data_IF_525358854362
#
_entry.id   IF_525358854362
#
_cell.length_a   1.000
_cell.length_b   1.000
_cell.length_c   1.000
_cell.angle_alpha   90.00
_cell.angle_beta   90.00
_cell.angle_gamma   90.00
#
_symmetry.space_group_name_H-M   'P 1'
#
loop_
_entity.id
_entity.type
_entity.pdbx_description
1 polymer ?
#
# COMPACT_ATOMS: atom_id res chain seq x y z
N UNK A 1 -19.89 -3.91 -65.21
CA UNK A 1 -19.52 -5.14 -64.00
C UNK A 1 -18.19 -4.69 -63.10
N UNK A 2 -17.05 -4.25 -63.94
CA UNK A 2 -15.95 -3.90 -63.82
C UNK A 2 -15.92 -2.68 -62.69
N UNK A 3 -17.05 -1.69 -62.92
CA UNK A 3 -17.10 -0.66 -62.10
C UNK A 3 -17.64 -0.80 -60.79
N UNK A 4 -18.72 -1.61 -60.92
CA UNK A 4 -19.35 -2.06 -59.62
C UNK A 4 -18.58 -2.80 -58.58
N UNK A 5 -17.73 -3.41 -59.07
CA UNK A 5 -16.50 -4.32 -58.21
C UNK A 5 -15.59 -3.92 -57.99
N UNK A 6 -14.88 -2.38 -58.72
CA UNK A 6 -13.85 -1.52 -58.51
C UNK A 6 -14.89 -0.53 -56.70
N UNK A 7 -16.03 -0.44 -57.03
CA UNK A 7 -16.59 0.47 -55.75
C UNK A 7 -17.02 -0.59 -54.66
N UNK A 8 -17.31 -1.60 -54.98
CA UNK A 8 -17.17 -2.60 -53.97
C UNK A 8 -16.17 -2.60 -53.04
N UNK A 9 -14.78 -2.57 -53.88
CA UNK A 9 -13.35 -2.91 -53.21
C UNK A 9 -13.32 -1.36 -52.79
N UNK A 10 -13.66 -0.49 -52.78
CA UNK A 10 -13.57 1.02 -52.20
C UNK A 10 -14.25 0.73 -51.35
N UNK A 11 -15.37 0.34 -50.98
CA UNK A 11 -16.31 0.33 -50.20
C UNK A 11 -15.68 -0.42 -48.62
N UNK A 12 -15.33 -1.85 -49.14
CA UNK A 12 -14.94 -2.53 -48.10
C UNK A 12 -13.64 -2.34 -47.99
N UNK A 13 -12.74 -1.62 -48.55
CA UNK A 13 -11.18 -0.67 -48.09
C UNK A 13 -11.44 0.36 -47.48
N UNK A 14 -12.38 1.26 -47.50
CA UNK A 14 -13.26 2.12 -46.54
C UNK A 14 -13.43 1.83 -45.25
N UNK A 15 -14.85 0.60 -44.87
CA UNK A 15 -14.82 -0.44 -43.91
C UNK A 15 -13.73 -0.80 -43.16
N UNK A 16 -13.05 -1.38 -44.15
CA UNK A 16 -11.42 -2.31 -43.04
C UNK A 16 -10.56 -1.14 -42.47
N UNK A 17 -10.49 0.72 -43.06
CA UNK A 17 -9.64 1.52 -42.53
C UNK A 17 -10.54 2.27 -41.60
N UNK A 18 -12.20 2.03 -41.21
CA UNK A 18 -12.45 2.31 -40.06
C UNK A 18 -12.72 1.18 -39.04
N UNK A 19 -12.44 0.12 -39.34
CA UNK A 19 -12.00 -1.15 -38.60
C UNK A 19 -10.88 -0.77 -37.43
N UNK A 20 -9.79 -0.36 -38.30
CA UNK A 20 -8.44 -0.09 -38.05
C UNK A 20 -8.44 1.08 -37.69
N UNK A 21 -8.30 1.26 -36.32
CA UNK A 21 -8.41 2.56 -35.18
C UNK A 21 -8.80 2.79 -34.26
N UNK A 22 -9.67 2.32 -33.52
CA UNK A 22 -9.63 2.43 -32.05
C UNK A 22 -8.56 2.42 -31.37
N UNK A 23 -7.69 3.01 -30.88
CA UNK A 23 -6.54 3.25 -29.78
C UNK A 23 -7.39 2.51 -29.00
N UNK A 24 -7.09 1.19 -28.47
CA UNK A 24 -7.56 0.84 -27.22
C UNK A 24 -7.13 1.87 -25.79
N UNK A 25 -8.49 2.32 -25.39
CA UNK A 25 -8.16 3.61 -24.35
C UNK A 25 -7.53 2.58 -23.21
N UNK A 26 -6.31 2.23 -22.79
CA UNK A 26 -5.55 1.00 -22.07
C UNK A 26 -4.82 2.21 -21.14
N UNK A 27 -5.80 2.34 -20.00
CA UNK A 27 -4.83 2.51 -18.36
C UNK A 27 -4.11 1.35 -17.69
N UNK A 28 -2.78 2.12 -17.49
CA UNK A 28 -1.38 1.17 -16.76
C UNK A 28 -1.37 1.83 -15.24
N UNK A 29 -2.05 0.53 -14.73
CA UNK A 29 -1.79 0.58 -13.00
C UNK A 29 -0.90 0.07 -12.43
N UNK A 30 -0.02 0.39 -11.76
CA UNK A 30 1.32 -0.13 -11.50
C UNK A 30 0.57 0.32 -9.48
N UNK A 31 0.16 -1.16 -8.87
CA UNK A 31 -0.34 -0.78 -7.61
C UNK A 31 0.18 -1.89 -6.53
N UNK A 32 0.02 -2.17 -5.63
CA UNK A 32 -0.13 -3.28 -4.75
C UNK A 32 -1.07 -4.25 -4.94
N UNK A 33 -0.60 -5.50 -4.54
CA UNK A 33 -0.95 -7.09 -4.64
C UNK A 33 -2.73 -6.81 -4.20
N UNK A 34 -3.90 -7.32 -4.36
CA UNK A 34 -5.08 -7.56 -3.38
C UNK A 34 -5.49 -5.95 -2.96
N UNK A 35 -5.11 -4.76 -3.46
CA UNK A 35 -5.04 -3.56 -2.92
C UNK A 35 -6.54 -2.62 -3.96
N UNK A 36 -6.94 -3.43 -4.78
CA UNK A 36 -8.29 -2.56 -5.45
C UNK A 36 -9.54 -3.77 -5.73
N UNK A 37 -10.86 -3.38 -5.33
CA UNK A 37 -11.78 -4.30 -5.46
C UNK A 37 -11.96 -4.12 -7.25
N UNK A 38 -11.84 -5.76 -7.75
CA UNK A 38 -11.96 -5.60 -9.27
C UNK A 38 -13.30 -5.66 -9.70
N UNK A 39 -14.58 -6.24 -9.49
CA UNK A 39 -15.43 -5.51 -9.38
C UNK A 39 -15.61 -3.73 -9.65
N UNK A 40 -14.83 -3.00 -9.11
CA UNK A 40 -15.03 -1.46 -9.28
C UNK A 40 -13.94 -1.40 -11.12
N UNK A 41 -13.13 -1.99 -11.03
CA UNK A 41 -11.86 -2.07 -11.91
C UNK A 41 -12.90 -2.27 -13.31
N UNK A 42 -13.54 -3.39 -13.07
CA UNK A 42 -14.61 -3.85 -14.12
C UNK A 42 -15.73 -2.86 -14.56
N UNK A 43 -16.30 -2.14 -13.40
CA UNK A 43 -17.28 -1.27 -13.75
C UNK A 43 -16.95 0.53 -14.45
N UNK A 44 -15.34 0.64 -14.49
CA UNK A 44 -14.68 1.44 -14.79
C UNK A 44 -14.51 1.35 -16.40
N UNK A 45 -14.31 0.59 -16.58
CA UNK A 45 -13.68 -0.33 -18.47
C UNK A 45 -15.31 -0.41 -18.61
N UNK A 46 -16.15 -0.80 -18.54
CA UNK A 46 -17.91 -0.56 -19.11
C UNK A 46 -17.80 0.77 -19.36
N UNK A 47 -18.00 1.55 -17.97
CA UNK A 47 -18.81 2.71 -17.97
C UNK A 47 -17.50 3.81 -19.25
N UNK A 48 -15.69 3.52 -19.05
CA UNK A 48 -15.47 4.35 -19.77
C UNK A 48 -15.05 4.13 -21.43
N UNK A 49 -15.23 2.70 -21.22
CA UNK A 49 -15.03 1.90 -22.81
C UNK A 49 -13.49 1.87 -23.19
N UNK A 50 -12.64 1.52 -22.15
CA UNK A 50 -11.31 1.10 -21.90
C UNK A 50 -10.66 -0.23 -21.74
N UNK A 51 -9.51 -0.36 -21.18
CA UNK A 51 -8.86 -1.15 -20.66
C UNK A 51 -7.85 -0.99 -19.53
N UNK A 52 -8.06 -1.51 -18.26
CA UNK A 52 -7.14 -1.16 -17.54
C UNK A 52 -5.95 -2.05 -17.06
N UNK A 53 -5.25 -2.15 -17.28
CA UNK A 53 -3.93 -3.46 -16.93
C UNK A 53 -3.07 -2.91 -15.55
N UNK A 54 -3.46 -4.03 -15.02
CA UNK A 54 -2.78 -3.92 -13.57
C UNK A 54 -1.49 -4.63 -13.60
N UNK A 55 -0.31 -4.10 -12.96
CA UNK A 55 0.76 -4.67 -12.66
C UNK A 55 1.02 -4.24 -10.83
N UNK A 56 1.80 -5.10 -10.44
CA UNK A 56 1.91 -5.22 -8.99
C UNK A 56 3.49 -5.40 -8.43
N UNK A 57 3.62 -4.55 -7.56
CA UNK A 57 4.90 -4.50 -6.76
C UNK A 57 5.21 -4.53 -5.52
N UNK A 58 6.21 -5.14 -4.79
CA UNK A 58 6.10 -5.72 -3.60
C UNK A 58 6.46 -4.43 -2.79
N UNK A 59 7.71 -4.16 -3.00
CA UNK A 59 8.22 -2.38 -2.34
C UNK A 59 8.31 -1.19 -3.34
N UNK A 60 7.95 -0.01 -2.36
CA UNK A 60 8.50 0.85 -3.50
C UNK A 60 9.27 1.27 -4.11
N UNK A 61 10.97 0.45 -3.40
CA UNK A 61 11.99 0.49 -4.03
C UNK A 61 11.87 -0.03 -5.21
N UNK A 62 11.28 -1.06 -5.19
CA UNK A 62 10.97 -2.21 -6.55
C UNK A 62 10.47 -1.50 -7.70
N UNK A 63 9.35 -0.07 -6.99
CA UNK A 63 8.46 0.19 -7.85
C UNK A 63 8.99 1.37 -8.72
N UNK A 64 9.98 2.02 -8.28
CA UNK A 64 10.73 3.42 -8.12
C UNK A 64 11.88 2.47 -9.32
N UNK A 65 12.14 1.56 -9.37
CA UNK A 65 13.56 1.15 -9.96
C UNK A 65 13.03 0.49 -11.39
N UNK A 66 11.72 0.03 -11.30
CA UNK A 66 10.65 -0.82 -12.30
C UNK A 66 10.68 1.00 -13.67
N UNK A 67 9.74 1.91 -12.75
CA UNK A 67 9.85 3.06 -13.50
C UNK A 67 10.80 3.99 -14.17
N UNK A 68 11.79 3.89 -13.40
CA UNK A 68 13.41 4.67 -13.75
C UNK A 68 13.95 3.56 -14.88
N UNK A 69 13.55 2.44 -14.72
CA UNK A 69 14.18 1.49 -16.34
C UNK A 69 13.80 1.19 -17.09
N UNK A 70 12.02 1.38 -16.68
CA UNK A 70 11.22 0.24 -17.45
C UNK A 70 10.88 1.40 -18.89
N UNK A 71 10.87 0.79 -20.22
CA UNK A 71 10.16 1.77 -21.52
C UNK A 71 8.72 1.80 -21.30
N UNK A 72 7.79 0.65 -20.38
CA UNK A 72 6.99 0.94 -20.41
C UNK A 72 5.70 2.05 -19.75
N UNK A 73 5.55 2.84 -20.18
CA UNK A 73 4.55 4.00 -19.01
C UNK A 73 3.34 3.31 -18.66
N UNK A 74 3.69 3.61 -17.46
CA UNK A 74 2.38 3.51 -16.43
C UNK A 74 1.77 5.11 -16.30
N UNK A 75 0.35 4.76 -16.04
CA UNK A 75 -0.46 5.97 -16.08
C UNK A 75 -0.53 5.99 -14.38
N UNK A 76 -1.18 5.42 -13.81
CA UNK A 76 -1.04 5.33 -12.29
C UNK A 76 0.02 4.73 -11.85
N UNK A 77 0.37 4.97 -10.36
CA UNK A 77 1.10 4.30 -9.65
C UNK A 77 0.54 4.68 -8.39
N UNK A 78 0.76 3.62 -7.07
CA UNK A 78 0.36 3.96 -5.91
C UNK A 78 1.58 3.68 -4.64
N UNK A 79 2.50 4.62 -4.27
CA UNK A 79 3.65 5.15 -3.63
C UNK A 79 3.19 5.41 -2.68
N UNK A 80 3.77 5.00 -1.12
CA UNK A 80 3.67 5.24 -0.03
C UNK A 80 3.95 6.91 0.17
N UNK A 81 3.60 7.63 1.06
CA UNK A 81 4.00 9.17 1.40
C UNK A 81 5.03 9.39 1.09
N UNK A 82 6.18 9.18 1.83
CA UNK A 82 7.52 9.30 1.48
C UNK A 82 8.41 9.21 -0.19
N UNK A 83 7.53 8.06 -0.76
CA UNK A 83 8.23 7.69 -2.02
C UNK A 83 7.36 8.84 -2.68
N UNK A 84 6.27 9.26 -2.65
CA UNK A 84 5.85 10.60 -3.09
C UNK A 84 6.76 12.06 -3.43
N UNK A 85 7.48 12.52 -2.36
CA UNK A 85 8.22 13.07 -1.75
C UNK A 85 9.36 12.59 -3.11
N UNK A 86 10.14 10.89 -2.73
CA UNK A 86 11.48 10.87 -3.54
C UNK A 86 10.79 11.26 -5.14
N UNK A 87 9.34 10.94 -5.34
CA UNK A 87 9.29 10.92 -7.20
C UNK A 87 8.96 12.21 -7.42
N UNK A 88 8.74 13.08 -6.25
CA UNK A 88 8.69 14.48 -6.73
C UNK A 88 9.67 15.38 -7.12
N UNK A 89 10.84 15.13 -6.36
CA UNK A 89 12.04 15.13 -6.20
C UNK A 89 12.78 14.88 -7.77
N UNK A 90 12.51 13.64 -8.24
CA UNK A 90 12.76 13.54 -9.40
C UNK A 90 12.14 14.03 -10.70
N UNK A 91 11.24 14.43 -10.43
CA UNK A 91 10.29 15.09 -11.38
C UNK A 91 9.64 13.96 -12.35
N UNK A 92 9.13 13.03 -11.17
CA UNK A 92 8.63 12.06 -12.10
C UNK A 92 6.83 12.32 -12.25
N UNK A 93 6.31 12.73 -11.29
CA UNK A 93 4.73 13.47 -11.07
C UNK A 93 4.91 14.09 -12.14
N UNK A 94 3.30 14.18 -12.35
CA UNK A 94 2.37 15.37 -12.98
C UNK A 94 1.53 15.81 -11.88
N UNK A 95 1.68 17.37 -11.74
CA UNK A 95 0.78 18.23 -11.15
C UNK A 95 -0.55 17.80 -10.86
N UNK A 96 -1.28 17.58 -9.92
CA UNK A 96 -2.95 17.55 -9.79
C UNK A 96 -3.19 19.14 -10.34
N UNK A 97 -3.92 18.78 -11.27
CA UNK A 97 -5.09 19.44 -11.48
C UNK A 97 -6.75 18.92 -11.13
N UNK A 98 -6.81 20.10 -9.58
CA UNK A 98 -8.08 19.46 -8.70
C UNK A 98 -9.55 19.40 -9.48
N UNK A 99 -9.25 20.64 -10.22
CA UNK A 99 -10.81 21.28 -11.05
C UNK A 99 -10.92 19.78 -11.93
N UNK A 100 -10.02 18.76 -12.27
CA UNK A 100 -10.59 17.45 -12.83
C UNK A 100 -11.11 15.97 -12.24
N UNK A 101 -10.72 16.43 -10.85
CA UNK A 101 -11.20 15.64 -9.50
C UNK A 101 -13.11 16.13 -9.16
N UNK A 102 -13.73 15.68 -9.45
CA UNK A 102 -15.17 16.43 -8.66
C UNK A 102 -15.25 15.86 -7.15
N UNK A 103 -14.84 14.88 -7.00
CA UNK A 103 -15.01 14.04 -5.68
C UNK A 103 -14.04 14.04 -4.67
N UNK A 104 -13.03 15.10 -5.63
CA UNK A 104 -11.92 15.20 -4.10
C UNK A 104 -12.02 15.53 -2.63
N UNK A 105 -13.42 16.45 -2.70
CA UNK A 105 -14.17 17.25 -1.41
C UNK A 105 -14.76 16.05 -0.91
N UNK A 106 -14.50 14.89 -1.18
CA UNK A 106 -14.77 13.93 -0.73
C UNK A 106 -13.78 13.17 0.41
N UNK A 107 -12.89 13.62 0.29
CA UNK A 107 -11.82 13.33 1.13
C UNK A 107 -11.74 14.42 2.49
N UNK A 108 -10.94 13.36 3.01
CA UNK A 108 -10.98 13.71 5.04
C UNK A 108 -10.16 15.15 5.18
N UNK A 109 -10.06 16.03 5.36
CA UNK A 109 -9.44 17.44 5.22
C UNK A 109 -8.20 17.28 5.98
N UNK A 110 -8.51 16.53 7.72
CA UNK A 110 -7.66 15.98 8.04
C UNK A 110 -6.58 15.22 7.70
N UNK A 111 -7.02 14.06 6.93
CA UNK A 111 -5.50 13.46 6.51
C UNK A 111 -5.27 14.32 5.03
N UNK A 112 -5.99 14.88 4.82
CA UNK A 112 -5.50 15.82 3.40
C UNK A 112 -3.95 16.95 4.25
N UNK A 113 -4.23 17.00 5.55
CA UNK A 113 -3.78 18.08 6.28
C UNK A 113 -2.30 17.16 6.50
N UNK A 114 -2.56 15.93 6.38
CA UNK A 114 -1.15 15.62 7.30
C UNK A 114 -0.25 14.76 5.46
N UNK A 115 -1.09 14.27 4.68
CA UNK A 115 -0.60 14.30 3.88
C UNK A 115 0.50 15.37 3.14
N UNK A 116 0.19 16.77 3.90
CA UNK A 116 1.23 18.06 3.32
C UNK A 116 2.43 17.78 3.63
N UNK A 117 2.61 17.18 4.78
CA UNK A 117 4.10 16.43 4.93
C UNK A 117 5.01 15.88 4.16
N UNK A 118 4.58 14.98 3.60
CA UNK A 118 4.91 14.38 2.52
C UNK A 118 4.93 15.28 0.94
N UNK A 119 3.71 15.91 0.64
CA UNK A 119 3.26 16.56 -0.34
C UNK A 119 2.72 17.55 0.09
N UNK A 120 3.74 18.69 0.31
CA UNK A 120 3.29 19.63 0.37
C UNK A 120 1.98 20.47 -0.73
N UNK A 121 0.43 20.90 -0.24
CA UNK A 121 0.01 21.74 -0.35
C UNK A 121 -1.54 20.54 -1.39
N UNK A 122 -0.55 18.94 -0.83
CA UNK A 122 -1.55 17.63 -2.07
C UNK A 122 -1.28 18.17 -3.41
N UNK A 123 0.09 18.52 -4.04
CA UNK A 123 0.06 19.06 -5.02
C UNK A 123 0.50 17.70 -6.22
N UNK A 124 0.67 16.72 -5.98
CA UNK A 124 0.72 15.18 -6.84
C UNK A 124 0.18 14.18 -6.56
N UNK A 125 -0.12 14.41 -5.20
CA UNK A 125 -1.20 12.98 -4.80
C UNK A 125 -2.44 13.05 -4.12
N UNK A 126 -2.49 11.94 -4.38
CA UNK A 126 -4.40 11.80 -4.13
C UNK A 126 -4.29 10.61 -2.97
N UNK A 127 -4.35 10.78 -1.43
CA UNK A 127 -4.66 9.62 -0.64
C UNK A 127 -5.78 8.85 -0.85
N UNK A 128 -5.13 7.07 -0.80
CA UNK A 128 -5.81 6.36 -1.30
C UNK A 128 -6.16 5.33 -0.19
N UNK A 129 -5.60 4.82 0.48
CA UNK A 129 -5.45 4.31 2.00
C UNK A 129 -4.68 4.83 2.62
N UNK A 130 -4.63 4.31 4.07
CA UNK A 130 -3.69 4.96 5.25
C UNK A 130 -3.94 3.39 5.98
N UNK A 131 -2.85 3.55 6.68
CA UNK A 131 -2.92 1.82 7.92
C UNK A 131 -2.25 1.74 8.71
N UNK A 132 -1.85 0.71 9.53
CA UNK A 132 -1.24 0.51 10.74
C UNK A 132 -0.48 -1.01 10.41
N UNK A 133 1.04 -0.68 10.87
CA UNK A 133 1.75 -2.17 11.15
C UNK A 133 1.45 -2.64 12.55
N UNK A 134 1.05 -4.24 12.42
CA UNK A 134 1.17 -5.05 13.89
C UNK A 134 1.48 -6.47 13.48
N UNK A 135 1.00 -7.15 14.62
CA UNK A 135 1.30 -8.68 14.49
C UNK A 135 0.35 -9.90 14.31
N UNK A 136 0.23 -10.35 13.10
CA UNK A 136 -0.60 -11.11 12.95
C UNK A 136 -0.13 -12.72 12.66
N UNK A 137 -1.33 -13.40 13.72
CA UNK A 137 -0.59 -15.01 14.37
C UNK A 137 -1.58 -15.79 14.01
N UNK A 138 -1.02 -16.75 13.83
CA UNK A 138 -2.29 -18.50 13.88
C UNK A 138 -2.30 -18.92 15.65
N UNK A 139 -3.49 -18.63 15.98
CA UNK A 139 -3.87 -18.95 17.03
C UNK A 139 -4.00 -20.76 17.66
N UNK A 140 -3.79 -21.23 16.74
CA UNK A 140 -3.89 -22.71 16.85
C UNK A 140 -2.20 -22.99 17.19
N UNK A 141 -1.18 -22.38 17.10
CA UNK A 141 0.26 -22.37 17.22
C UNK A 141 1.03 -21.07 18.17
N UNK A 142 0.43 -19.99 18.28
CA UNK A 142 0.85 -19.09 18.85
C UNK A 142 0.24 -19.12 20.15
N UNK A 143 0.71 -19.14 21.91
CA UNK A 143 0.18 -19.46 23.05
C UNK A 143 -0.18 -18.19 23.47
N UNK A 144 -1.52 -18.24 24.23
CA UNK A 144 -2.77 -16.41 24.12
C UNK A 144 -1.70 -16.03 25.32
N UNK A 145 -0.81 -16.48 26.39
CA UNK A 145 0.43 -15.98 27.28
C UNK A 145 1.56 -15.06 26.63
N UNK A 146 1.65 -15.19 25.23
CA UNK A 146 2.13 -14.72 24.70
C UNK A 146 1.69 -12.93 24.44
N UNK A 147 0.69 -13.33 23.72
CA UNK A 147 -0.25 -12.76 22.78
C UNK A 147 -1.34 -11.37 23.82
N UNK A 148 -1.49 -12.04 25.38
CA UNK A 148 -1.63 -10.99 26.48
C UNK A 148 -0.51 -9.50 26.35
N UNK A 149 0.44 -9.59 25.82
CA UNK A 149 1.49 -8.70 25.83
C UNK A 149 1.05 -7.60 25.02
N UNK A 150 0.62 -7.98 23.89
CA UNK A 150 -0.15 -7.38 22.69
C UNK A 150 1.81 -6.57 22.61
N UNK A 151 3.18 -6.78 22.62
CA UNK A 151 4.06 -5.91 22.03
C UNK A 151 4.98 -6.77 21.36
N UNK A 152 5.31 -5.85 20.43
CA UNK A 152 7.16 -6.15 19.38
C UNK A 152 8.09 -7.19 20.04
N UNK A 153 8.28 -6.97 21.54
CA UNK A 153 9.07 -8.00 22.40
C UNK A 153 8.79 -10.07 21.93
N UNK A 154 7.83 -9.72 21.49
CA UNK A 154 7.14 -11.32 21.35
C UNK A 154 8.26 -12.55 20.06
N UNK A 155 8.12 -10.52 19.25
CA UNK A 155 9.63 -10.84 17.94
C UNK A 155 10.53 -11.96 18.71
N UNK A 156 11.13 -11.43 19.66
CA UNK A 156 12.13 -12.06 20.27
C UNK A 156 11.90 -13.12 21.43
N UNK A 157 11.00 -13.61 21.43
CA UNK A 157 10.33 -14.57 22.34
C UNK A 157 10.99 -15.87 22.25
N UNK A 158 11.55 -16.41 23.62
CA UNK A 158 12.27 -17.87 23.47
C UNK A 158 11.65 -18.83 22.85
N UNK A 159 9.85 -18.89 22.74
CA UNK A 159 9.06 -20.04 22.36
C UNK A 159 9.13 -19.91 21.09
N UNK A 160 9.50 -19.13 20.21
CA UNK A 160 10.38 -19.36 18.88
C UNK A 160 11.34 -19.58 18.52
N UNK A 161 12.28 -20.31 19.10
CA UNK A 161 13.89 -20.15 19.26
C UNK A 161 13.55 -21.50 18.64
N UNK A 162 14.43 -22.09 17.08
CA UNK A 162 14.78 -23.09 16.20
C UNK A 162 13.60 -23.47 16.28
N UNK A 163 12.38 -22.78 15.76
CA UNK A 163 11.61 -23.21 15.43
C UNK A 163 10.63 -22.93 13.85
N UNK A 164 11.42 -21.72 13.56
CA UNK A 164 11.60 -21.05 11.95
C UNK A 164 9.55 -20.54 11.59
N UNK A 165 9.23 -19.83 12.12
CA UNK A 165 8.17 -20.00 12.27
C UNK A 165 7.86 -18.20 12.51
N UNK A 166 8.47 -17.36 12.43
CA UNK A 166 8.38 -16.15 12.25
C UNK A 166 9.12 -14.93 11.48
N UNK A 167 7.50 -14.86 10.60
CA UNK A 167 8.43 -13.88 8.92
C UNK A 167 8.04 -12.30 9.61
N UNK A 168 9.13 -11.55 9.23
CA UNK A 168 9.07 -9.85 9.17
C UNK A 168 8.19 -9.33 7.77
N UNK A 169 8.35 -7.87 7.61
CA UNK A 169 7.95 -7.72 6.31
C UNK A 169 9.26 -7.53 5.59
N UNK A 170 9.89 -7.44 4.11
CA UNK A 170 10.46 -7.11 3.51
C UNK A 170 10.68 -5.49 2.94
N UNK A 171 10.70 -4.81 4.22
CA UNK A 171 10.97 -3.33 4.43
C UNK A 171 11.29 -2.88 5.19
N UNK A 172 12.86 -2.14 5.04
CA UNK A 172 13.63 -1.48 5.96
C UNK A 172 12.79 -0.44 6.94
N UNK A 173 11.89 0.23 6.07
CA UNK A 173 11.12 1.17 7.44
C UNK A 173 10.27 0.44 8.37
N UNK A 174 9.18 -0.36 7.71
CA UNK A 174 8.73 -1.29 8.88
C UNK A 174 9.70 -1.95 9.89
N UNK A 175 10.29 -2.75 9.67
CA UNK A 175 11.20 -3.90 10.14
C UNK A 175 11.90 -2.65 11.24
N UNK A 176 13.21 -1.68 10.90
CA UNK A 176 13.78 -0.63 11.85
C UNK A 176 13.04 -0.23 12.29
N UNK A 177 12.09 0.69 11.76
CA UNK A 177 10.54 1.71 12.61
C UNK A 177 10.34 0.50 13.83
N UNK A 178 9.92 -0.50 13.33
CA UNK A 178 9.41 -1.71 14.79
C UNK A 178 10.44 -1.34 15.76
N UNK A 179 11.58 -1.92 15.51
CA UNK A 179 12.65 -1.83 16.57
C UNK A 179 13.02 -0.78 16.99
N UNK A 180 13.09 0.18 16.60
CA UNK A 180 13.03 1.77 17.24
C UNK A 180 12.24 2.22 17.98
N UNK A 181 10.63 1.85 17.52
CA UNK A 181 9.59 2.07 18.39
C UNK A 181 9.90 1.43 20.03
N UNK A 182 9.60 0.22 19.52
CA UNK A 182 9.92 -0.60 20.64
C UNK A 182 11.45 -0.29 21.55
N UNK A 183 12.64 0.28 21.05
CA UNK A 183 13.46 0.89 21.94
C UNK A 183 13.41 2.06 22.42
N UNK A 184 12.18 2.76 22.13
CA UNK A 184 11.55 3.91 22.64
C UNK A 184 12.15 5.30 22.17
N UNK A 185 12.37 5.34 20.50
CA UNK A 185 12.97 6.16 19.42
C UNK A 185 11.65 6.31 18.75
N UNK A 186 11.53 7.39 18.20
CA UNK A 186 11.09 7.79 17.21
C UNK A 186 11.21 7.04 15.80
N UNK A 187 10.15 6.81 14.89
CA UNK A 187 10.52 5.45 14.09
C UNK A 187 11.15 6.48 12.87
N UNK A 188 10.97 7.81 12.87
CA UNK A 188 12.00 8.93 11.61
C UNK A 188 13.43 8.71 12.58
N UNK A 189 13.07 8.63 13.60
CA UNK A 189 15.06 8.96 14.35
C UNK A 189 16.03 7.74 13.63
N UNK A 190 17.16 8.46 12.55
CA UNK A 190 18.33 7.74 11.78
C UNK A 190 19.24 8.39 12.32
N UNK A 191 18.85 8.71 13.66
CA UNK A 191 20.81 8.61 14.25
C UNK A 191 21.39 7.64 14.46
N UNK A 192 23.00 7.62 14.54
CA UNK A 192 23.79 6.37 14.70
C UNK A 192 23.50 5.89 16.55
N UNK A 193 22.90 6.78 17.20
CA UNK A 193 22.41 5.99 18.26
C UNK A 193 21.27 5.32 18.57
N UNK A 194 20.18 6.23 17.87
CA UNK A 194 18.79 4.81 17.79
C UNK A 194 18.87 3.75 16.86
N UNK A 195 19.96 3.89 15.75
CA UNK A 195 20.38 2.93 14.84
C UNK A 195 20.88 1.31 15.32
N UNK A 196 21.93 1.91 16.34
CA UNK A 196 22.10 1.07 17.86
C UNK A 196 21.58 0.73 18.64
N UNK A 197 20.91 1.12 18.92
CA UNK A 197 20.23 -0.01 19.90
C UNK A 197 18.79 -0.55 18.85
N UNK A 198 18.38 0.11 17.61
CA UNK A 198 17.49 -1.08 17.19
C UNK A 198 17.98 -2.17 16.48
N UNK A 199 19.20 -1.98 16.70
CA UNK A 199 20.54 -3.38 15.89
C UNK A 199 20.95 -4.18 16.70
N UNK A 200 20.99 -3.94 18.42
CA UNK A 200 20.71 -4.90 19.67
C UNK A 200 19.63 -5.29 19.44
N UNK A 201 18.12 -4.88 19.18
CA UNK A 201 16.84 -5.49 19.25
C UNK A 201 16.83 -6.25 18.35
N UNK A 202 17.09 -5.91 16.81
CA UNK A 202 17.11 -7.05 15.87
C UNK A 202 17.73 -7.82 16.01
N UNK A 203 19.19 -7.91 16.51
CA UNK A 203 19.82 -9.44 16.99
C UNK A 203 19.57 -9.87 17.83
N UNK A 204 18.55 -10.17 18.18
CA UNK A 204 17.73 -10.42 19.15
C UNK A 204 16.62 -11.12 18.54
N UNK A 205 15.79 -10.63 17.69
CA UNK A 205 14.63 -10.86 16.85
C UNK A 205 15.07 -11.99 15.92
N UNK A 206 16.06 -11.50 15.54
CA UNK A 206 16.42 -12.19 13.84
C UNK A 206 16.62 -13.73 14.15
N UNK A 207 17.20 -14.41 15.59
CA UNK A 207 17.37 -15.30 15.81
C UNK A 207 15.90 -16.63 15.74
N UNK A 208 15.25 -15.54 15.90
CA UNK A 208 13.02 -16.16 15.32
C UNK A 208 12.91 -16.10 13.91
N UNK A 209 13.51 -14.70 13.44
CA UNK A 209 12.79 -14.66 12.10
C UNK A 209 13.08 -15.68 11.15
N UNK A 210 12.43 -16.23 10.09
CA UNK A 210 12.63 -17.40 9.31
C UNK A 210 12.89 -16.53 7.61
N UNK A 211 12.08 -15.63 7.30
CA UNK A 211 12.62 -14.61 6.57
C UNK A 211 11.89 -13.48 6.23
N UNK A 212 12.46 -12.60 5.12
CA UNK A 212 11.82 -11.10 5.34
C UNK A 212 11.04 -11.27 3.91
N UNK A 213 9.46 -11.05 4.38
CA UNK A 213 8.82 -11.05 2.89
C UNK A 213 7.52 -10.46 2.88
N UNK A 214 7.41 -9.40 2.16
CA UNK A 214 5.88 -8.64 1.75
C UNK A 214 4.84 -9.08 1.52
N UNK A 215 4.58 -10.40 0.54
CA UNK A 215 3.20 -10.95 -0.29
C UNK A 215 3.28 -12.32 0.27
N UNK A 216 4.15 -13.20 0.55
CA UNK A 216 3.63 -14.35 1.16
C UNK A 216 3.39 -14.97 2.44
N UNK A 217 3.93 -13.31 2.92
CA UNK A 217 3.48 -13.91 4.78
C UNK A 217 2.11 -14.34 5.43
N UNK A 218 1.18 -13.30 4.72
CA UNK A 218 -0.35 -13.20 4.92
C UNK A 218 -0.50 -14.99 4.90
N UNK A 219 -0.35 -15.45 3.51
CA UNK A 219 -0.82 -16.87 3.16
C UNK A 219 0.06 -18.12 3.65
N UNK A 220 1.28 -17.64 4.34
CA UNK A 220 1.52 -18.48 5.17
C UNK A 220 1.21 -18.65 6.87
N UNK A 221 0.69 -17.32 7.54
CA UNK A 221 0.61 -17.47 8.46
C UNK A 221 -0.78 -18.50 8.20
N UNK A 222 -1.82 -18.05 7.46
CA UNK A 222 -3.51 -18.33 7.14
C UNK A 222 -3.10 -19.92 7.21
N UNK A 223 -1.58 -20.64 6.53
CA UNK A 223 -1.95 -22.03 6.57
C UNK A 223 -0.75 -22.93 7.43
N UNK A 224 -0.05 -21.90 8.68
CA UNK A 224 0.45 -22.31 9.29
C UNK A 224 2.21 -22.98 9.28
N UNK A 225 2.71 -22.46 8.11
CA UNK A 225 3.84 -22.41 7.34
C UNK A 225 4.51 -21.57 8.02
N UNK A 226 4.21 -20.39 8.77
CA UNK A 226 4.70 -19.38 9.64
C UNK A 226 3.53 -19.34 10.81
N UNK A 227 3.76 -18.83 12.17
CA UNK A 227 3.06 -18.84 13.07
C UNK A 227 2.80 -17.11 13.39
N UNK A 228 3.60 -16.50 13.39
CA UNK A 228 3.54 -15.25 13.68
C UNK A 228 4.22 -14.46 12.51
N UNK A 229 3.53 -13.39 12.16
CA UNK A 229 4.28 -12.24 10.68
C UNK A 229 4.21 -11.16 11.74
N UNK A 230 4.78 -9.79 11.25
CA UNK A 230 4.64 -8.81 11.01
C UNK A 230 3.85 -8.43 9.62
N UNK A 231 2.70 -7.81 10.16
CA UNK A 231 1.75 -7.42 8.77
C UNK A 231 0.89 -6.05 9.10
N UNK A 232 0.84 -5.78 7.72
CA UNK A 232 -0.08 -4.84 7.13
C UNK A 232 -1.70 -5.15 8.15
N UNK A 233 -2.16 -3.70 8.68
CA UNK A 233 -3.38 -4.48 9.18
C UNK A 233 -4.73 -4.91 7.98
N UNK A 234 -4.94 -4.36 7.12
CA UNK A 234 -5.96 -4.87 5.90
C UNK A 234 -5.48 -5.90 5.58
N UNK A 235 -4.40 -6.09 5.21
CA UNK A 235 -4.23 -8.32 4.31
C UNK A 235 -4.63 -8.69 6.06
N UNK A 236 -4.18 -8.30 7.10
CA UNK A 236 -4.20 -9.64 8.25
C UNK A 236 -5.87 -9.64 8.35
N UNK A 237 -6.82 -8.83 8.33
CA UNK A 237 -8.33 -8.43 8.06
C UNK A 237 -8.77 -9.21 7.40
N UNK A 238 -8.06 -9.54 6.10
CA UNK A 238 -9.03 -10.11 4.92
C UNK A 238 -8.88 -11.23 4.97
N UNK A 239 -7.44 -11.76 5.22
CA UNK A 239 -6.91 -13.20 6.24
C UNK A 239 -8.19 -13.81 7.27
N UNK A 240 -8.21 -12.94 8.04
CA UNK A 240 -9.07 -13.05 9.12
C UNK A 240 -10.32 -13.70 8.85
N UNK A 241 -10.97 -12.54 7.60
CA UNK A 241 -12.19 -12.65 7.58
C UNK A 241 -12.56 -14.16 7.03
N UNK A 242 -11.13 -14.94 6.30
CA UNK A 242 -11.63 -16.38 5.49
C UNK A 242 -10.96 -17.16 6.22
N UNK A 243 -10.07 -16.96 7.82
CA UNK A 243 -9.89 -17.87 8.91
C UNK A 243 -9.74 -17.74 9.97
N UNK A 244 -10.92 -18.42 10.52
CA UNK A 244 -11.16 -17.94 12.59
C UNK A 244 -9.84 -18.11 13.03
N UNK A 245 -9.15 -18.84 12.44
CA UNK A 245 -7.70 -19.18 13.16
C UNK A 245 -6.96 -18.11 13.37
N UNK A 246 -6.91 -17.13 12.43
CA UNK A 246 -6.04 -16.10 12.63
C UNK A 246 -6.40 -14.97 13.74
N UNK A 247 -5.74 -14.16 14.05
CA UNK A 247 -5.99 -12.76 14.75
C UNK A 247 -4.72 -12.34 14.45
N UNK A 248 -4.83 -10.50 14.97
CA UNK A 248 -4.24 -9.59 14.83
C UNK A 248 -4.15 -8.76 15.63
N UNK A 249 -3.01 -7.95 16.00
CA UNK A 249 -3.03 -7.45 17.74
C UNK A 249 -1.79 -6.24 16.89
N UNK A 250 -2.09 -4.36 17.68
CA UNK A 250 -1.73 -3.65 17.62
C UNK A 250 -0.73 -3.48 18.75
N UNK A 251 0.39 -3.47 18.91
CA UNK A 251 1.73 -3.30 19.90
C UNK A 251 0.82 -2.11 20.65
N UNK A 252 1.34 -2.58 22.06
CA UNK A 252 1.41 -1.42 23.01
C UNK A 252 2.32 -0.57 22.82
N UNK A 253 3.53 -0.30 22.64
CA UNK A 253 4.37 0.41 22.21
C UNK A 253 4.04 1.49 21.22
N UNK A 254 3.00 1.02 20.42
CA UNK A 254 2.44 2.14 19.00
C UNK A 254 3.50 1.30 17.83
N UNK A 255 2.88 1.83 16.80
CA UNK A 255 3.50 1.58 15.56
C UNK A 255 3.56 2.40 14.60
N UNK A 256 4.46 2.07 12.84
CA UNK A 256 4.18 2.99 11.90
C UNK A 256 2.82 3.09 11.52
N UNK A 257 2.82 4.53 11.09
CA UNK A 257 1.87 5.04 10.04
C UNK A 257 1.95 4.73 8.63
N UNK A 258 1.43 4.45 7.47
CA UNK A 258 1.46 4.77 6.45
C UNK A 258 0.55 5.06 5.66
N UNK A 259 0.58 6.15 4.70
CA UNK A 259 -0.81 6.25 4.00
C UNK A 259 -0.21 6.57 2.48
N UNK A 260 -0.77 5.38 1.84
CA UNK A 260 -0.49 5.20 0.37
C UNK A 260 -0.96 5.97 -0.74
N UNK A 261 -0.76 6.53 -1.98
CA UNK A 261 -1.27 7.83 -2.49
C UNK A 261 -1.38 7.07 -4.19
N UNK A 262 -2.56 7.64 -4.65
CA UNK A 262 -2.83 7.63 -6.11
C UNK A 262 -1.70 8.85 -6.82
N UNK A 263 -0.97 8.56 -7.70
CA UNK A 263 -0.26 9.93 -8.13
C UNK A 263 -0.27 9.40 -9.95
N UNK A 264 -0.32 10.59 -10.78
CA UNK A 264 -0.02 10.56 -12.14
C UNK A 264 1.05 10.51 -12.57
N UNK A 265 1.68 9.43 -13.93
CA UNK A 265 3.37 9.76 -13.99
C UNK A 265 2.91 10.94 -15.11
N UNK A 266 4.57 12.03 -14.93
CA UNK A 266 4.68 12.87 -15.90
C UNK A 266 4.34 12.28 -17.41
N UNK A 267 4.85 10.70 -17.42
CA UNK A 267 5.00 10.12 -18.57
C UNK A 267 4.18 9.81 -19.28
N UNK A 268 2.88 9.88 -18.47
CA UNK A 268 1.68 9.14 -18.62
C UNK A 268 1.14 9.71 -20.17
N UNK A 269 0.60 8.85 -21.25
CA UNK A 269 0.10 9.13 -22.09
C UNK A 269 -1.72 8.75 -21.96
N UNK A 270 -1.76 8.93 -21.32
CA UNK A 270 -3.38 8.48 -20.71
C UNK A 270 -4.04 9.62 -19.81
N UNK A 271 -3.61 10.77 -19.39
CA UNK A 271 -3.78 11.79 -18.42
C UNK A 271 -5.24 11.41 -18.09
N UNK A 272 -5.94 12.05 -18.85
CA UNK A 272 -7.17 12.00 -18.71
C UNK A 272 -8.50 11.16 -18.45
N UNK A 273 -8.07 9.44 -18.99
CA UNK A 273 -7.90 8.80 -18.01
C UNK A 273 -7.75 8.24 -17.01
N UNK A 274 -6.84 8.79 -16.96
CA UNK A 274 -5.88 8.35 -15.43
C UNK A 274 -6.93 9.46 -13.80
N UNK A 275 -7.15 10.85 -14.87
CA UNK A 275 -7.68 11.18 -13.59
C UNK A 275 -9.99 10.93 -13.98
N UNK A 276 -10.00 10.53 -14.69
CA UNK A 276 -11.20 9.86 -14.60
C UNK A 276 -11.21 8.62 -13.45
N UNK A 277 -10.31 7.65 -13.38
CA UNK A 277 -10.20 6.64 -12.37
C UNK A 277 -9.43 7.25 -11.05
N UNK A 278 -9.16 8.03 -11.03
CA UNK A 278 -8.86 8.38 -9.58
C UNK A 278 -10.48 9.18 -9.14
N UNK A 279 -10.84 9.80 -10.03
CA UNK A 279 -12.11 10.55 -9.44
C UNK A 279 -13.02 9.60 -9.17
N UNK A 280 -12.97 8.51 -10.22
CA UNK A 280 -14.20 7.16 -10.07
C UNK A 280 -14.04 6.69 -8.80
N UNK A 281 -12.92 6.63 -7.62
CA UNK A 281 -12.68 5.62 -6.91
C UNK A 281 -12.73 6.83 -6.14
N UNK A 282 -13.05 8.06 -6.47
CA UNK A 282 -13.24 8.65 -4.74
C UNK A 282 -14.99 9.33 -4.29
N UNK A 283 -15.67 8.47 -5.37
CA UNK A 283 -17.37 8.66 -5.22
C UNK A 283 -17.10 7.99 -4.40
N UNK A 284 -18.17 8.14 -3.14
CA UNK A 284 -18.37 7.62 -2.09
C UNK A 284 -18.86 6.47 -1.85
N UNK A 285 -19.87 5.95 -2.92
CA UNK A 285 -19.98 4.47 -2.84
C UNK A 285 -18.92 3.37 -3.28
N UNK A 286 -17.87 4.22 -4.59
CA UNK A 286 -16.61 3.60 -4.65
C UNK A 286 -15.55 2.98 -3.74
N UNK A 287 -15.43 4.41 -3.59
CA UNK A 287 -14.78 4.45 -2.18
C UNK A 287 -14.86 3.38 -1.02
N UNK A 288 -16.29 3.35 -0.14
CA UNK A 288 -16.64 2.37 0.53
C UNK A 288 -16.46 0.89 -0.23
N UNK A 289 -16.78 0.55 -1.10
CA UNK A 289 -16.76 -0.64 -1.41
C UNK A 289 -15.42 -1.31 -1.82
N UNK A 290 -14.60 -0.41 -2.29
CA UNK A 290 -13.00 -0.62 -2.15
C UNK A 290 -12.73 -0.57 -0.67
N UNK A 291 -12.88 -0.26 0.03
CA UNK A 291 -12.17 -0.21 1.66
C UNK A 291 -13.01 -1.27 2.54
N UNK A 292 -14.69 -1.97 2.16
CA UNK A 292 -14.83 -2.96 2.11
C UNK A 292 -14.33 -3.87 1.93
N UNK A 293 -13.72 -4.35 0.20
CA UNK A 293 -13.04 -5.49 0.38
C UNK A 293 -11.75 -5.29 0.50
N UNK A 294 -10.80 -4.08 0.78
CA UNK A 294 -9.68 -4.41 0.83
C UNK A 294 -9.03 -4.31 2.48
N UNK A 295 -10.25 -4.26 3.22
CA UNK A 295 -10.07 -4.20 4.89
C UNK A 295 -9.31 -3.20 5.11
N UNK A 296 -9.04 -1.79 4.67
CA UNK A 296 -8.48 -0.74 5.20
C UNK A 296 -8.95 0.57 4.97
N UNK A 297 -8.39 1.40 6.04
CA UNK A 297 -8.85 2.61 6.27
C UNK A 297 -9.01 3.55 5.47
N UNK A 298 -9.92 4.00 4.60
CA UNK A 298 -9.80 4.93 3.79
C UNK A 298 -10.06 6.05 4.09
N UNK A 299 -9.68 7.10 3.48
CA UNK A 299 -9.29 8.30 3.30
C UNK A 299 -10.19 9.24 2.95
N UNK A 300 -11.39 8.76 2.66
CA UNK A 300 -12.55 9.61 1.96
C UNK A 300 -13.62 9.25 2.95
N UNK A 301 -13.60 10.34 3.36
CA UNK A 301 -14.59 10.99 4.48
C UNK A 301 -15.99 10.54 4.28
N UNK A 302 -16.91 11.31 2.71
CA UNK A 302 -18.31 10.26 2.80
C UNK A 302 -18.23 8.87 2.44
N UNK A 303 -17.16 8.15 1.81
CA UNK A 303 -17.78 6.85 2.33
C UNK A 303 -17.02 6.00 3.70
N UNK A 304 -16.20 6.75 4.55
CA UNK A 304 -16.77 6.68 5.75
C UNK A 304 -17.67 6.90 6.56
N UNK A 305 -18.41 7.64 6.48
CA UNK A 305 -19.84 8.24 6.50
C UNK A 305 -21.08 7.54 6.50
N UNK A 306 -20.80 6.55 5.24
CA UNK A 306 -21.44 5.37 4.80
C UNK A 306 -21.34 4.42 5.01
N UNK A 307 -20.40 3.67 5.91
CA UNK A 307 -19.43 1.98 6.27
C UNK A 307 -20.41 2.03 7.17
N UNK A 308 -20.68 0.89 7.72
CA UNK A 308 -21.55 0.21 8.58
C UNK A 308 -20.58 0.43 10.01
N UNK A 309 -21.54 0.51 11.33
CA UNK A 309 -20.79 0.54 12.32
C UNK A 309 -20.26 -0.43 13.29
N UNK A 310 -19.92 -1.40 12.83
CA UNK A 310 -18.96 -2.47 12.96
C UNK A 310 -17.91 -2.36 12.60
N UNK A 311 -17.53 -1.96 11.14
CA UNK A 311 -16.49 -1.54 10.45
C UNK A 311 -15.84 -0.10 11.14
N UNK A 312 -16.75 0.75 11.44
CA UNK A 312 -15.96 2.37 12.04
C UNK A 312 -15.61 1.87 13.40
N UNK A 313 -16.58 0.95 14.26
CA UNK A 313 -15.89 0.22 15.51
C UNK A 313 -14.82 -0.48 15.82
N UNK A 314 -14.19 -0.89 14.30
CA UNK A 314 -13.48 -1.90 14.41
C UNK A 314 -11.81 -1.63 14.38
N UNK A 315 -11.63 -1.61 15.59
CA UNK A 315 -9.86 -0.57 16.44
C UNK A 315 -8.70 -1.06 15.28
N UNK A 316 -8.94 -2.42 14.76
CA UNK A 316 -7.88 -2.78 14.26
C UNK A 316 -8.05 -1.94 12.59
N UNK A 317 -8.82 -1.37 12.39
CA UNK A 317 -9.27 -1.05 11.22
C UNK A 317 -9.03 1.02 11.31
N UNK A 318 -9.41 1.04 12.61
CA UNK A 318 -9.82 2.73 12.86
C UNK A 318 -9.58 2.80 14.16
N UNK A 319 -8.37 3.03 14.47
CA UNK A 319 -7.98 2.74 16.10
C UNK A 319 -8.31 3.78 16.67
N UNK A 320 -8.78 3.78 18.19
CA UNK A 320 -8.98 4.90 18.50
C UNK A 320 -7.14 5.89 18.53
N UNK A 321 -7.89 7.36 19.16
CA UNK A 321 -6.92 8.21 19.14
C UNK A 321 -6.03 8.08 19.73
N UNK A 322 -5.84 7.59 21.34
CA UNK A 322 -5.03 7.05 21.89
C UNK A 322 -4.01 6.66 21.70
N UNK A 323 -4.83 5.39 20.75
CA UNK A 323 -3.17 4.71 20.22
C UNK A 323 -2.64 4.98 18.92
N UNK A 324 -3.45 6.09 18.10
CA UNK A 324 -2.60 7.22 17.00
C UNK A 324 -1.36 8.16 17.56
N UNK A 325 -1.77 8.27 18.91
CA UNK A 325 -0.89 8.96 19.47
C UNK A 325 0.69 8.55 19.85
N UNK A 326 0.24 7.36 19.79
CA UNK A 326 1.55 6.66 19.93
C UNK A 326 2.05 6.38 18.65
N UNK A 327 1.50 6.49 17.44
CA UNK A 327 1.92 5.88 16.15
C UNK A 327 2.46 7.14 15.08
N UNK A 328 3.54 6.85 14.52
CA UNK A 328 4.96 7.65 13.64
C UNK A 328 4.68 7.51 12.20
N UNK A 329 3.85 8.98 11.98
CA UNK A 329 3.93 8.52 9.99
C UNK A 329 5.07 8.67 9.57
N UNK A 330 5.09 7.32 8.77
CA UNK A 330 6.66 6.77 8.02
C UNK A 330 6.94 8.47 7.00
N UNK A 331 8.07 8.99 7.10
CA UNK A 331 8.45 10.18 6.74
C UNK A 331 9.93 9.97 5.63
N UNK A 332 9.66 10.85 4.87
CA UNK A 332 10.86 10.87 4.02
C UNK A 332 12.53 11.44 4.72
N UNK A 333 13.17 10.75 4.77
CA UNK A 333 14.32 10.75 5.61
C UNK A 333 15.80 11.52 5.10
N UNK A 334 15.72 11.57 3.34
CA UNK A 334 16.60 11.72 2.99
C UNK A 334 18.07 11.22 2.81
N UNK A 335 19.21 11.76 2.93
CA UNK A 335 20.61 11.16 3.01
C UNK A 335 20.79 9.70 4.31
N UNK A 336 19.46 10.49 5.15
CA UNK A 336 19.92 9.32 6.23
C UNK A 336 19.20 8.03 6.10
N UNK A 337 18.54 8.01 5.02
CA UNK A 337 17.65 6.50 4.66
C UNK A 337 18.89 5.52 4.81
N UNK A 338 19.98 6.09 3.82
CA UNK A 338 21.17 4.90 3.97
C UNK A 338 21.41 4.04 5.18
N UNK A 339 21.65 5.15 6.54
CA UNK A 339 21.53 4.06 7.56
C UNK A 339 20.48 2.74 7.80
N UNK A 340 19.72 3.54 7.64
CA UNK A 340 18.37 2.28 7.79
C UNK A 340 18.79 1.36 6.38
N UNK A 341 18.87 1.68 5.75
CA UNK A 341 19.03 0.76 4.24
C UNK A 341 19.91 -0.24 4.57
N UNK A 342 20.81 0.54 4.96
CA UNK A 342 22.56 -0.37 5.64
C UNK A 342 22.29 -1.60 6.96
N UNK A 343 21.75 -0.74 7.72
CA UNK A 343 21.36 -2.06 8.97
C UNK A 343 20.38 -3.21 8.46
N UNK A 344 19.09 -2.86 7.53
CA UNK A 344 18.17 -4.07 7.05
C UNK A 344 19.22 -4.43 6.47
N UNK A 345 20.04 -4.13 5.10
CA UNK A 345 20.71 -4.88 4.76
C UNK A 345 21.85 -6.01 5.05
N UNK A 346 22.42 -6.14 6.59
CA UNK A 346 23.22 -6.07 7.53
C UNK A 346 22.23 -7.53 8.06
N UNK A 347 20.92 -7.03 8.79
CA UNK A 347 20.31 -7.82 9.55
C UNK A 347 19.49 -9.04 8.34
N UNK A 348 19.77 -8.91 7.39
CA UNK A 348 18.92 -10.22 6.01
C UNK A 348 19.96 -11.29 5.95
N UNK A 349 20.93 -10.91 6.27
CA UNK A 349 22.38 -11.38 5.39
C UNK A 349 22.97 -12.28 6.87
N UNK A 350 22.37 -12.13 7.89
CA UNK A 350 22.57 -12.82 9.39
C UNK A 350 22.34 -14.46 8.96
#
# INVERSE_FOLDING_TARGET
>A
MKNIARLMLIVIMLVLLAACGKKSNVLYVFNWSDYINPDLVKQFEEAYDCEVRESYFESNENMLTKIESSRQAYDIIVPSGDHVTILAQKELLEPLDKSKLTNYGNLDPQLLLKAQSFDPENKFSVPYFWGITGLMYNKKHVPQSLIERKSWSILGDAYFAGKQKVTMLEDAREVIGAALIFAGHDLNDASEAALADAEKILDIWDKNITQYDSESYKNEVADGTSWLAQAYNGDALQQMAQNSDLDFFLPVEGSSLWMDNMVILKSSQNKELAYKFIDFLLEAENAKLNAEYTQYPTPNKAAYDHLDETQKMNELIYPRPEYLEKCTMIQFLGEKIKGVDALFEKIRLN
#
